data_IF_769526945288
#
_entry.id   IF_769526945288
#
_cell.length_a   1.000
_cell.length_b   1.000
_cell.length_c   1.000
_cell.angle_alpha   90.00
_cell.angle_beta   90.00
_cell.angle_gamma   90.00
#
_symmetry.space_group_name_H-M   'P 1'
#
loop_
_entity.id
_entity.type
_entity.pdbx_description
1 polymer ?
#
# COMPACT_ATOMS: atom_id res chain seq x y z
N UNK A 1 15.01 -4.68 15.65
CA UNK A 1 14.43 -3.18 15.32
C UNK A 1 13.25 -3.53 14.39
N UNK A 2 11.71 -2.52 15.45
CA UNK A 2 10.80 -3.16 14.71
C UNK A 2 10.17 -1.62 13.87
N UNK A 3 9.30 -2.51 12.68
CA UNK A 3 9.42 -1.44 12.05
C UNK A 3 8.35 0.18 12.65
N UNK A 4 7.94 1.01 12.53
CA UNK A 4 6.78 2.43 12.73
C UNK A 4 6.00 2.61 12.24
N UNK A 5 5.90 2.26 10.28
CA UNK A 5 5.06 2.62 9.70
C UNK A 5 5.51 1.84 8.83
N UNK A 6 4.38 1.78 7.77
CA UNK A 6 4.35 1.19 5.89
C UNK A 6 4.57 2.05 5.29
N UNK A 7 5.22 2.48 4.11
CA UNK A 7 4.94 3.37 3.13
C UNK A 7 4.87 2.38 1.68
N UNK A 8 4.10 2.94 0.87
CA UNK A 8 3.77 2.08 -0.58
C UNK A 8 3.62 3.12 -1.79
N UNK A 9 4.39 2.63 -2.58
CA UNK A 9 3.88 3.51 -3.92
C UNK A 9 3.49 2.47 -5.27
N UNK A 10 2.59 3.01 -5.65
CA UNK A 10 2.07 2.33 -6.59
C UNK A 10 2.07 2.83 -7.67
N UNK A 11 2.45 2.34 -8.71
CA UNK A 11 2.47 3.00 -10.01
C UNK A 11 2.53 1.61 -11.33
N UNK A 12 2.12 2.43 -12.59
CA UNK A 12 1.83 1.74 -13.84
C UNK A 12 3.21 1.08 -14.08
N UNK A 13 3.63 0.06 -14.78
CA UNK A 13 4.67 -0.64 -15.52
C UNK A 13 4.03 -0.98 -16.98
N UNK A 14 4.51 0.41 -18.06
CA UNK A 14 4.19 -0.67 -19.11
C UNK A 14 5.33 -1.00 -20.06
N UNK A 15 5.12 -1.95 -21.33
CA UNK A 15 6.55 -2.08 -22.02
C UNK A 15 6.96 -1.23 -22.98
N UNK A 16 6.25 -0.20 -23.02
CA UNK A 16 7.36 1.12 -23.81
C UNK A 16 7.51 2.15 -22.78
N UNK A 17 7.66 2.15 -21.68
CA UNK A 17 7.47 2.82 -20.56
C UNK A 17 8.80 3.70 -20.76
N UNK A 18 8.30 5.41 -20.92
CA UNK A 18 9.36 6.66 -21.33
C UNK A 18 10.55 6.22 -20.35
N UNK A 19 11.93 6.90 -20.11
CA UNK A 19 12.86 7.46 -19.29
C UNK A 19 12.13 8.25 -18.14
N UNK A 20 11.02 8.77 -18.41
CA UNK A 20 10.57 9.67 -17.28
C UNK A 20 9.68 8.90 -16.43
N UNK A 21 10.21 9.21 -15.11
CA UNK A 21 9.75 9.08 -13.72
C UNK A 21 8.42 9.08 -14.09
N UNK A 22 7.54 8.08 -13.48
CA UNK A 22 6.03 8.41 -13.25
C UNK A 22 5.83 9.56 -12.06
N UNK A 23 4.78 10.40 -12.44
CA UNK A 23 4.21 11.17 -11.38
C UNK A 23 4.21 10.46 -9.84
N UNK A 24 3.94 11.49 -8.97
CA UNK A 24 3.66 10.53 -7.55
C UNK A 24 2.08 10.29 -7.46
N UNK A 25 1.04 10.74 -8.46
CA UNK A 25 -0.18 10.72 -7.93
C UNK A 25 -1.08 10.73 -7.02
N UNK A 26 -1.82 10.74 -6.43
CA UNK A 26 -2.95 10.89 -5.02
C UNK A 26 -1.57 10.29 -3.79
N UNK A 27 -1.41 11.47 -2.34
CA UNK A 27 -0.18 10.78 -1.48
C UNK A 27 -1.57 10.83 -0.36
N UNK A 28 -1.79 9.31 0.33
CA UNK A 28 -2.60 9.34 1.48
C UNK A 28 -2.07 8.79 2.88
N UNK A 29 -2.40 9.05 3.50
CA UNK A 29 -1.82 9.04 5.40
C UNK A 29 -2.69 8.22 5.49
N UNK A 30 -3.23 7.11 6.34
CA UNK A 30 -4.27 6.71 7.39
C UNK A 30 -3.21 5.79 8.89
N UNK A 31 -4.07 5.97 9.99
CA UNK A 31 -3.88 6.02 10.77
C UNK A 31 -4.79 4.73 11.63
N UNK A 32 -4.47 3.24 12.28
CA UNK A 32 -5.14 2.58 12.91
C UNK A 32 -6.04 4.01 13.79
N UNK A 33 -7.59 3.62 14.30
CA UNK A 33 -7.95 3.73 15.04
C UNK A 33 -7.90 2.97 16.43
N UNK A 34 -7.44 3.30 17.66
CA UNK A 34 -7.47 2.45 18.90
C UNK A 34 -9.11 2.24 19.56
N UNK A 35 -9.99 2.91 19.13
CA UNK A 35 -10.92 2.87 19.62
C UNK A 35 -12.22 2.39 18.80
N UNK A 36 -11.84 2.74 17.43
CA UNK A 36 -12.92 1.74 16.24
C UNK A 36 -11.24 0.60 15.50
N UNK A 37 -10.59 -0.21 15.76
CA UNK A 37 -10.22 -0.77 15.03
C UNK A 37 -10.31 -1.04 13.82
N UNK A 38 -11.62 -1.08 13.33
CA UNK A 38 -12.38 -1.72 12.26
C UNK A 38 -12.68 -0.09 11.31
N UNK A 39 -12.35 0.76 11.52
CA UNK A 39 -12.43 2.16 11.16
C UNK A 39 -11.16 2.75 11.48
N UNK A 40 -9.73 2.89 10.55
CA UNK A 40 -9.09 3.46 10.48
C UNK A 40 -9.31 4.66 9.70
N UNK A 41 -8.68 6.11 10.48
CA UNK A 41 -8.67 7.06 9.84
C UNK A 41 -7.24 7.76 8.97
N UNK A 42 -8.35 9.04 7.88
CA UNK A 42 -7.11 8.95 6.48
C UNK A 42 -7.34 10.60 6.19
N UNK A 43 -6.01 10.54 6.04
CA UNK A 43 -6.00 12.45 5.77
C UNK A 43 -5.26 11.84 4.04
N UNK A 44 -5.60 12.46 2.87
CA UNK A 44 -5.14 12.78 2.14
C UNK A 44 -4.22 14.06 2.01
N UNK A 45 -3.02 13.85 1.88
CA UNK A 45 -1.53 14.79 1.65
C UNK A 45 -1.54 15.12 0.40
N UNK A 46 -1.56 14.57 -0.58
CA UNK A 46 -1.25 15.17 -1.74
C UNK A 46 -2.80 14.66 -2.64
N UNK A 47 -3.04 15.26 -3.30
CA UNK A 47 -4.57 14.71 -4.21
C UNK A 47 -4.43 14.88 -5.93
N UNK A 48 -4.63 13.80 -6.34
CA UNK A 48 -4.70 13.73 -7.83
C UNK A 48 -5.79 12.89 -8.36
N UNK A 49 -7.08 13.44 -8.80
CA UNK A 49 -8.66 13.46 -8.64
C UNK A 49 -8.82 11.66 -8.87
N UNK A 50 -8.43 11.29 -9.88
CA UNK A 50 -8.64 10.09 -10.15
C UNK A 50 -8.01 9.08 -9.98
N UNK A 51 -6.77 9.27 -8.72
CA UNK A 51 -6.14 8.38 -8.05
C UNK A 51 -6.33 8.41 -6.53
N UNK A 52 -7.20 9.01 -5.92
CA UNK A 52 -7.38 9.24 -4.25
C UNK A 52 -8.28 8.41 -4.06
N UNK A 53 -9.17 7.83 -4.33
CA UNK A 53 -9.90 6.87 -4.22
C UNK A 53 -9.45 5.64 -3.60
N UNK A 54 -8.58 5.20 -4.87
CA UNK A 54 -8.11 4.17 -4.77
C UNK A 54 -6.99 3.95 -3.94
N UNK A 55 -6.29 5.16 -3.89
CA UNK A 55 -4.91 5.84 -2.68
C UNK A 55 -5.81 5.77 -0.91
N UNK A 56 -6.54 5.90 -0.99
CA UNK A 56 -7.85 5.90 0.31
C UNK A 56 -7.94 4.80 1.31
N UNK A 57 -8.33 4.01 -0.04
CA UNK A 57 -8.76 2.76 0.22
C UNK A 57 -7.79 1.83 0.86
N UNK A 58 -6.27 1.77 -0.32
CA UNK A 58 -5.05 1.13 0.02
C UNK A 58 -4.60 1.21 1.55
N UNK A 59 -4.65 2.79 1.87
CA UNK A 59 -4.14 2.82 3.13
C UNK A 59 -4.72 2.58 4.41
N UNK A 60 -6.26 2.69 4.26
CA UNK A 60 -7.29 2.16 4.89
C UNK A 60 -6.88 0.77 5.67
N UNK A 61 -7.02 0.08 4.52
CA UNK A 61 -6.89 -1.58 4.27
C UNK A 61 -5.51 -1.78 4.96
N UNK A 62 -4.10 -1.52 4.80
CA UNK A 62 -3.26 -1.67 5.17
C UNK A 62 -3.11 -1.40 6.50
N UNK A 63 -3.86 0.05 7.03
CA UNK A 63 -3.44 0.29 8.62
C UNK A 63 -4.49 -0.44 8.95
N UNK A 64 -5.71 -1.01 8.63
CA UNK A 64 -6.00 -2.03 9.67
C UNK A 64 -5.50 -3.22 9.79
N UNK A 65 -4.87 -3.53 8.67
CA UNK A 65 -4.04 -5.31 8.75
C UNK A 65 -2.88 -5.27 9.35
N UNK A 66 -2.08 -3.91 9.53
CA UNK A 66 -0.86 -4.23 9.68
C UNK A 66 -0.74 -3.32 11.62
N UNK A 67 -1.89 -2.40 12.03
CA UNK A 67 -1.98 -2.09 13.42
C UNK A 67 -0.80 -0.55 13.16
N UNK A 68 -0.25 -0.18 12.15
CA UNK A 68 0.40 0.51 11.94
C UNK A 68 0.39 1.94 10.88
N UNK A 69 0.84 3.04 11.44
CA UNK A 69 0.41 3.92 10.33
C UNK A 69 1.22 3.60 8.75
N UNK A 70 0.18 4.15 7.78
CA UNK A 70 0.30 3.66 6.30
C UNK A 70 0.43 4.85 5.73
N UNK A 71 1.72 4.81 4.73
CA UNK A 71 1.17 5.97 3.61
C UNK A 71 1.02 5.18 2.48
N UNK A 72 0.86 5.60 1.76
CA UNK A 72 0.38 5.08 -0.29
C UNK A 72 -0.03 6.72 -0.86
N UNK A 73 1.01 6.05 -2.02
CA UNK A 73 1.07 7.09 -3.48
C UNK A 73 1.00 6.04 -4.14
N UNK A 74 -0.39 6.72 -5.16
CA UNK A 74 -0.92 5.73 -6.19
C UNK A 74 -1.07 7.18 -7.51
N UNK A 75 0.09 6.45 -8.29
CA UNK A 75 -0.10 7.10 -9.73
C UNK A 75 -0.81 5.87 -10.67
N UNK A 76 -1.05 4.61 -10.37
CA UNK A 76 -1.85 4.09 -11.34
C UNK A 76 -2.41 4.48 -12.47
N UNK A 77 -2.30 4.27 -13.49
CA UNK A 77 -2.74 4.88 -14.98
C UNK A 77 -3.27 2.92 -15.45
N UNK A 78 -4.87 2.76 -15.07
CA UNK A 78 -5.30 1.58 -16.20
C UNK A 78 -5.45 2.20 -17.65
N UNK A 79 -5.75 3.44 -18.08
CA UNK A 79 -5.95 3.43 -19.13
C UNK A 79 -5.83 2.90 -20.79
N UNK A 80 -4.25 2.02 -20.22
CA UNK A 80 -3.82 1.36 -21.18
C UNK A 80 -4.21 -0.31 -20.75
N UNK A 81 -4.85 -0.43 -20.34
CA UNK A 81 -5.37 -2.01 -20.22
C UNK A 81 -6.54 -2.44 -21.13
N UNK A 82 -6.70 -3.31 -21.29
CA UNK A 82 -7.55 -4.09 -22.17
C UNK A 82 -9.20 -3.49 -22.35
N UNK A 83 -9.84 -2.99 -21.69
CA UNK A 83 -11.23 -2.46 -21.62
C UNK A 83 -10.65 -0.99 -21.13
N UNK A 84 -10.09 -0.21 -21.15
CA UNK A 84 -9.18 1.26 -21.16
C UNK A 84 -9.81 1.31 -19.33
N UNK A 85 -9.67 0.67 -18.24
CA UNK A 85 -9.61 0.54 -17.16
C UNK A 85 -10.98 0.77 -16.25
N UNK A 86 -11.88 -0.17 -16.85
CA UNK A 86 -12.96 -0.56 -16.37
C UNK A 86 -13.24 -0.67 -14.99
N UNK A 87 -13.94 -0.89 -13.86
CA UNK A 87 -14.34 -0.93 -12.32
C UNK A 87 -14.07 -2.28 -12.26
N UNK A 88 -14.09 -3.10 -12.75
CA UNK A 88 -13.61 -4.98 -13.10
C UNK A 88 -12.65 -4.95 -12.39
N UNK A 89 -11.22 -3.98 -13.96
CA UNK A 89 -10.14 -3.88 -14.08
C UNK A 89 -9.69 -3.20 -12.77
N UNK A 90 -10.29 -2.26 -12.48
CA UNK A 90 -9.81 -1.59 -10.83
C UNK A 90 -10.25 -2.73 -9.86
N UNK A 91 -11.06 -3.74 -9.92
CA UNK A 91 -10.90 -4.27 -8.53
C UNK A 91 -10.13 -5.69 -8.75
N UNK A 92 -9.72 -5.87 -10.12
CA UNK A 92 -8.78 -6.89 -10.06
C UNK A 92 -7.45 -6.57 -9.39
N UNK A 93 -7.41 -5.55 -10.23
CA UNK A 93 -5.84 -4.81 -9.76
C UNK A 93 -5.37 -4.56 -8.35
N UNK A 94 -6.76 -3.97 -7.72
CA UNK A 94 -6.77 -3.66 -6.33
C UNK A 94 -6.61 -5.17 -5.50
N UNK A 95 -7.51 -6.21 -5.65
CA UNK A 95 -7.05 -7.87 -4.99
C UNK A 95 -5.83 -8.25 -5.78
N UNK A 96 -4.84 -7.90 -6.54
CA UNK A 96 -3.65 -8.50 -7.22
C UNK A 96 -2.73 -7.61 -6.14
N UNK A 97 -2.66 -5.96 -5.62
CA UNK A 97 -1.82 -5.36 -5.43
C UNK A 97 -1.67 -5.61 -3.95
N UNK A 98 -3.09 -5.66 -3.09
CA UNK A 98 -3.16 -6.54 -1.97
C UNK A 98 -2.73 -7.99 -1.67
N UNK A 99 -2.70 -8.98 -2.27
CA UNK A 99 -2.12 -10.22 -2.00
C UNK A 99 -0.77 -9.88 -2.14
N UNK A 100 -0.46 -8.93 -3.34
CA UNK A 100 1.31 -9.35 -3.45
C UNK A 100 1.55 -8.66 -2.05
N UNK A 101 1.04 -7.10 -2.04
CA UNK A 101 1.86 -6.65 -0.81
C UNK A 101 1.46 -7.19 0.41
N UNK A 102 0.53 -7.70 1.07
CA UNK A 102 0.43 -8.10 2.16
C UNK A 102 1.21 -9.41 2.53
N UNK A 103 1.56 -10.43 1.82
CA UNK A 103 2.58 -11.48 1.17
C UNK A 103 4.03 -10.82 1.39
N UNK A 104 4.52 -9.99 1.14
CA UNK A 104 5.50 -9.41 1.23
C UNK A 104 5.58 -9.07 3.07
N UNK A 105 5.04 -8.12 3.32
CA UNK A 105 4.59 -8.08 4.17
C UNK A 105 4.98 -9.04 5.76
N UNK A 106 3.45 -10.38 5.49
CA UNK A 106 4.04 -11.17 6.57
C UNK A 106 5.37 -11.64 6.24
N UNK A 107 5.72 -12.13 4.84
CA UNK A 107 7.61 -12.75 4.99
C UNK A 107 8.33 -11.16 5.77
N UNK A 108 8.02 -10.20 5.86
CA UNK A 108 9.14 -9.52 6.72
C UNK A 108 8.85 -9.22 7.74
N UNK A 109 7.67 -9.77 8.48
CA UNK A 109 7.37 -9.80 9.69
C UNK A 109 7.93 -11.11 10.46
N UNK A 110 7.46 -12.08 9.56
CA UNK A 110 7.84 -13.61 9.79
C UNK A 110 9.82 -13.66 10.09
N UNK A 111 10.28 -12.89 9.54
CA UNK A 111 11.86 -12.31 9.79
C UNK A 111 12.35 -11.71 10.63
N UNK A 112 11.24 -10.29 10.78
CA UNK A 112 11.41 -9.74 11.95
C UNK A 112 11.41 -10.79 13.36
N UNK A 113 10.20 -11.62 13.48
CA UNK A 113 10.22 -12.00 14.47
C UNK A 113 11.09 -13.17 15.01
N UNK A 114 11.84 -13.75 13.67
CA UNK A 114 12.71 -15.09 13.76
C UNK A 114 13.96 -14.48 14.16
N UNK A 115 14.45 -13.29 13.58
CA UNK A 115 16.06 -12.62 14.18
C UNK A 115 15.56 -12.54 15.44
N UNK A 116 14.56 -11.96 16.34
CA UNK A 116 14.10 -11.74 17.66
C UNK A 116 14.07 -13.15 18.37
N UNK A 117 13.83 -14.15 18.04
CA UNK A 117 14.28 -15.65 18.48
C UNK A 117 15.90 -15.88 18.84
N UNK A 118 16.35 -15.39 17.83
CA UNK A 118 17.75 -16.17 17.71
C UNK A 118 18.63 -15.52 18.78
N UNK A 119 18.36 -14.31 19.25
CA UNK A 119 19.35 -13.55 20.16
C UNK A 119 19.30 -13.23 21.82
N UNK A 120 18.54 -14.97 21.83
CA UNK A 120 18.54 -15.09 23.89
C UNK A 120 19.59 -16.01 23.80
N UNK A 121 20.53 -16.45 22.74
CA UNK A 121 21.92 -17.12 23.52
C UNK A 121 23.13 -16.58 23.20
N UNK A 122 23.41 -15.53 24.35
CA UNK A 122 24.57 -15.72 24.56
C UNK A 122 24.85 -15.51 25.78
N UNK A 123 24.91 -16.00 26.98
CA UNK A 123 25.14 -16.26 28.70
C UNK A 123 27.01 -16.04 28.64
#
# INVERSE_FOLDING_TARGET
>A
MQAKSVMIFLTTAAADASATPPPLGSFVYALPDKFNPLQPLSTTLYTEGPTEEFATRMAKLFAKKTQLPVFVSNSISLASTGLGGTVEEEMEAFKMVVGTIAGKLQERQAITNGVSGMSISSS
#
